data_IF_931876769424
#
_entry.id   IF_931876769424
#
_cell.length_a   1.000
_cell.length_b   1.000
_cell.length_c   1.000
_cell.angle_alpha   90.00
_cell.angle_beta   90.00
_cell.angle_gamma   90.00
#
_symmetry.space_group_name_H-M   'P 1'
#
loop_
_entity.id
_entity.type
_entity.pdbx_description
1 polymer ?
#
# COMPACT_ATOMS: atom_id res chain seq x y z
N UNK A 1 -2.77 4.48 -24.97
CA UNK A 1 -3.30 2.93 -24.11
C UNK A 1 -4.21 3.59 -23.20
N UNK A 2 -5.79 2.99 -22.75
CA UNK A 2 -6.40 2.87 -21.35
C UNK A 2 -5.82 2.41 -20.12
N UNK A 3 -5.91 4.22 -19.53
CA UNK A 3 -5.20 3.79 -18.15
C UNK A 3 -5.96 2.73 -16.84
N UNK A 4 -5.24 2.31 -16.32
CA UNK A 4 -6.03 1.38 -15.22
C UNK A 4 -6.21 1.99 -14.43
N UNK A 5 -7.76 1.68 -13.79
CA UNK A 5 -8.80 2.37 -12.21
C UNK A 5 -7.79 1.91 -11.46
N UNK A 6 -7.42 3.03 -10.65
CA UNK A 6 -6.56 2.91 -9.47
C UNK A 6 -7.79 3.18 -8.20
N UNK A 7 -8.36 2.29 -7.50
CA UNK A 7 -8.94 2.74 -5.99
C UNK A 7 -7.78 2.58 -5.09
N UNK A 8 -7.51 3.29 -4.45
CA UNK A 8 -6.40 3.58 -3.19
C UNK A 8 -7.39 3.55 -1.55
N UNK A 9 -7.20 2.65 -1.45
CA UNK A 9 -7.61 2.32 -0.09
C UNK A 9 -7.01 2.80 1.05
N UNK A 10 -6.75 3.24 2.22
CA UNK A 10 -6.10 3.71 3.69
C UNK A 10 -4.63 4.58 2.67
N UNK A 11 -5.08 5.59 2.08
CA UNK A 11 -4.56 5.88 0.81
C UNK A 11 -3.40 6.96 1.86
N UNK A 12 -4.01 7.70 3.00
CA UNK A 12 -2.96 8.40 3.73
C UNK A 12 -2.97 9.55 3.12
N UNK A 13 -1.28 10.13 2.58
CA UNK A 13 -1.51 10.79 1.55
C UNK A 13 -1.14 10.58 0.11
N UNK A 14 -1.29 9.52 -0.34
CA UNK A 14 -1.78 9.10 -1.36
C UNK A 14 -0.23 8.42 -2.12
N UNK A 15 0.40 8.05 -1.36
CA UNK A 15 1.59 7.25 -1.97
C UNK A 15 1.73 6.34 -3.09
N UNK A 16 0.67 5.15 -3.13
CA UNK A 16 0.72 4.44 -3.80
C UNK A 16 0.39 5.17 -5.11
N UNK A 17 -1.01 6.19 -4.68
CA UNK A 17 -1.25 6.63 -6.43
C UNK A 17 -0.25 7.61 -6.87
N UNK A 18 0.81 8.24 -6.17
CA UNK A 18 1.67 9.21 -6.99
C UNK A 18 2.54 8.15 -7.24
N UNK A 19 2.80 7.05 -6.61
CA UNK A 19 3.91 5.87 -7.61
C UNK A 19 3.66 5.79 -8.92
N UNK A 20 1.90 5.01 -8.47
CA UNK A 20 1.28 4.51 -9.82
C UNK A 20 1.04 5.84 -10.89
N UNK A 21 0.64 6.78 -10.89
CA UNK A 21 0.54 7.81 -11.63
C UNK A 21 2.00 8.29 -12.23
N UNK A 22 2.69 9.09 -11.42
CA UNK A 22 3.87 9.44 -11.88
C UNK A 22 5.06 9.32 -11.79
N UNK A 23 5.22 8.00 -11.05
CA UNK A 23 6.68 7.67 -11.05
C UNK A 23 6.71 6.07 -12.42
N UNK A 24 5.56 5.15 -12.18
CA UNK A 24 5.07 4.54 -12.83
C UNK A 24 4.67 4.86 -14.57
N UNK A 25 3.05 5.55 -14.38
CA UNK A 25 2.39 5.59 -15.23
C UNK A 25 1.45 4.32 -15.82
N UNK A 26 0.92 4.95 -16.30
CA UNK A 26 -0.82 3.49 -17.15
C UNK A 26 -1.77 3.86 -15.98
N UNK A 27 -1.98 4.69 -14.70
CA UNK A 27 -2.63 4.51 -14.13
C UNK A 27 -3.51 5.71 -13.95
N UNK A 28 -4.80 5.82 -13.40
CA UNK A 28 -5.43 7.02 -12.68
C UNK A 28 -6.34 6.67 -11.84
N UNK A 29 -5.96 7.53 -10.78
CA UNK A 29 -6.42 7.35 -9.94
C UNK A 29 -7.98 8.23 -9.45
N UNK A 30 -9.28 6.87 -9.45
CA UNK A 30 -10.70 7.07 -9.34
C UNK A 30 -11.07 7.30 -7.86
N UNK A 31 -10.70 6.49 -7.23
CA UNK A 31 -11.19 6.95 -6.06
C UNK A 31 -10.35 6.70 -4.35
N UNK A 32 -10.73 7.36 -3.74
CA UNK A 32 -9.89 7.41 -2.34
C UNK A 32 -10.76 6.70 -1.29
N UNK A 33 -9.84 6.13 -0.23
CA UNK A 33 -10.97 6.11 0.93
C UNK A 33 -9.62 5.92 1.96
N UNK A 34 -10.11 7.18 3.18
CA UNK A 34 -9.40 7.72 4.05
C UNK A 34 -9.70 8.01 4.91
N UNK A 35 -9.55 7.90 6.28
CA UNK A 35 -10.56 8.59 7.24
C UNK A 35 -10.12 9.55 7.84
N UNK A 36 -8.50 9.62 8.11
CA UNK A 36 -7.42 10.86 8.33
C UNK A 36 -8.23 12.29 8.01
N UNK A 37 -8.60 13.27 8.47
CA UNK A 37 -9.29 14.62 8.05
C UNK A 37 -7.95 15.35 7.39
N UNK A 38 -6.69 15.15 8.34
CA UNK A 38 -5.20 15.54 7.78
C UNK A 38 -4.71 15.14 6.19
N UNK A 39 -4.99 14.02 6.04
CA UNK A 39 -4.14 13.53 4.81
C UNK A 39 -5.83 13.28 4.33
N UNK A 40 -7.02 13.76 4.10
CA UNK A 40 -7.80 13.90 3.33
C UNK A 40 -7.45 15.52 2.73
N UNK A 41 -7.25 16.68 3.44
CA UNK A 41 -6.85 17.42 2.99
C UNK A 41 -5.42 17.00 1.88
N UNK A 42 -4.34 16.71 2.38
CA UNK A 42 -3.46 16.76 1.55
C UNK A 42 -3.98 15.81 0.34
N UNK A 43 -5.25 15.02 -0.05
CA UNK A 43 -5.62 14.35 -1.41
C UNK A 43 -6.18 15.14 -1.89
N UNK A 44 -6.97 16.12 -1.68
CA UNK A 44 -7.51 17.09 -2.33
C UNK A 44 -6.80 18.03 -2.53
N UNK A 45 -6.18 18.11 -2.35
CA UNK A 45 -4.67 19.40 -2.54
C UNK A 45 -4.19 18.83 -3.98
N UNK A 46 -3.44 17.26 -4.05
CA UNK A 46 -3.00 16.96 -5.16
C UNK A 46 -3.86 16.62 -6.20
N UNK A 47 -5.27 15.97 -5.61
CA UNK A 47 -5.96 15.19 -6.51
C UNK A 47 -7.71 15.77 -6.48
N UNK A 48 -7.82 17.36 -6.71
CA UNK A 48 -8.90 18.26 -6.66
C UNK A 48 -10.26 17.19 -7.16
N UNK A 49 -9.80 16.53 -8.44
CA UNK A 49 -11.18 16.42 -8.92
C UNK A 49 -11.29 14.55 -8.47
N UNK A 50 -10.90 13.85 -7.53
CA UNK A 50 -10.99 12.68 -7.29
C UNK A 50 -12.03 12.68 -5.61
N UNK A 51 -12.83 11.54 -6.04
CA UNK A 51 -13.65 11.35 -4.68
C UNK A 51 -12.76 10.99 -3.69
N UNK A 52 -12.89 11.41 -2.08
CA UNK A 52 -12.77 10.43 -1.04
C UNK A 52 -13.65 10.62 -0.15
N UNK A 53 -13.82 9.03 -0.05
CA UNK A 53 -14.78 8.34 1.12
C UNK A 53 -14.06 7.99 2.68
N UNK A 54 -14.31 8.54 3.70
CA UNK A 54 -13.67 8.73 5.00
C UNK A 54 -13.74 7.27 5.61
N UNK A 55 -14.52 6.48 5.23
CA UNK A 55 -14.84 5.13 5.89
C UNK A 55 -14.40 3.66 5.41
N UNK A 56 -13.58 2.69 5.20
CA UNK A 56 -13.79 1.55 4.75
C UNK A 56 -14.69 1.10 5.05
N UNK A 57 -15.21 0.78 6.38
CA UNK A 57 -16.84 0.40 6.68
C UNK A 57 -17.44 0.62 5.78
N UNK A 58 -18.15 1.68 5.74
CA UNK A 58 -18.81 2.52 4.96
C UNK A 58 -18.91 2.25 3.51
N UNK A 59 -17.78 1.96 3.41
CA UNK A 59 -17.45 2.19 1.31
C UNK A 59 -18.39 0.87 0.64
N UNK A 60 -19.22 1.77 -0.35
CA UNK A 60 -19.85 0.44 -1.09
C UNK A 60 -19.21 0.97 -2.83
N UNK A 61 -19.22 -0.47 -3.21
CA UNK A 61 -18.21 0.08 -4.83
C UNK A 61 -19.48 -0.84 -5.67
N UNK A 62 -19.47 -0.39 -6.89
CA UNK A 62 -19.40 -1.25 -7.90
C UNK A 62 -18.59 -2.23 -8.79
N UNK A 63 -19.25 -3.15 -9.09
CA UNK A 63 -18.23 -4.39 -9.74
C UNK A 63 -17.64 -3.83 -10.71
N UNK A 64 -16.06 -4.32 -11.02
CA UNK A 64 -15.56 -3.85 -11.92
C UNK A 64 -14.95 -1.89 -12.18
N UNK A 65 -15.41 -1.64 -10.72
CA UNK A 65 -15.15 0.11 -10.97
C UNK A 65 -13.37 0.32 -11.07
N UNK A 66 -13.06 -0.66 -10.44
CA UNK A 66 -11.34 -0.42 -10.63
C UNK A 66 -10.93 -1.64 -11.14
N UNK A 67 -9.69 -1.13 -11.90
CA UNK A 67 -8.88 -2.41 -12.40
C UNK A 67 -7.97 -2.60 -11.13
N UNK A 68 -7.49 -1.92 -10.64
CA UNK A 68 -6.58 -2.17 -9.29
C UNK A 68 -7.13 -1.27 -7.99
N UNK A 69 -7.15 -2.37 -6.87
CA UNK A 69 -6.96 -2.14 -5.78
C UNK A 69 -5.17 -2.01 -4.97
N UNK A 70 -5.62 -0.69 -4.14
CA UNK A 70 -4.21 -0.98 -3.57
C UNK A 70 -4.44 -0.25 -1.89
N UNK A 71 -3.28 -0.67 -0.89
CA UNK A 71 -3.45 -0.94 0.19
C UNK A 71 -2.72 -0.71 1.74
N UNK A 72 -2.62 0.17 1.97
CA UNK A 72 -1.70 -0.60 3.54
C UNK A 72 -2.59 -0.68 4.29
N UNK A 73 -3.23 -1.61 5.16
CA UNK A 73 -4.25 -1.70 5.71
C UNK A 73 -3.68 -1.95 7.26
N UNK A 74 -4.27 -1.39 8.08
CA UNK A 74 -3.81 -0.87 10.10
C UNK A 74 -2.95 -2.46 10.12
N UNK A 75 -2.10 -2.35 10.73
CA UNK A 75 -1.70 -3.67 11.64
C UNK A 75 -1.19 -3.53 13.31
N UNK A 76 -1.67 -2.40 13.69
CA UNK A 76 -1.60 -2.17 15.12
C UNK A 76 -1.17 -2.93 16.40
N UNK A 77 -1.82 -4.40 15.90
CA UNK A 77 -2.17 -5.69 16.88
C UNK A 77 -1.23 -6.74 16.12
N UNK A 78 -0.33 -6.51 15.38
CA UNK A 78 1.31 -7.11 14.77
C UNK A 78 1.86 -6.90 15.04
N UNK A 79 2.18 -5.19 14.90
CA UNK A 79 3.57 -4.32 15.55
C UNK A 79 4.05 -4.84 16.62
N UNK A 80 5.07 -4.56 16.98
CA UNK A 80 6.38 -5.31 17.74
C UNK A 80 5.88 -4.66 19.67
N UNK A 81 4.95 -3.84 19.22
CA UNK A 81 4.75 -2.93 20.78
C UNK A 81 3.34 -2.91 21.25
N UNK A 82 2.59 -3.61 21.03
CA UNK A 82 1.17 -4.41 21.41
C UNK A 82 1.14 -5.66 21.68
N UNK A 83 0.44 -6.14 22.39
CA UNK A 83 -0.40 -7.45 22.66
C UNK A 83 -0.40 -8.35 20.84
N UNK A 84 0.42 -9.38 20.70
CA UNK A 84 0.45 -9.59 19.96
C UNK A 84 -1.27 -10.94 19.15
N UNK A 85 -2.21 -9.53 19.29
CA UNK A 85 -3.64 -10.68 19.34
C UNK A 85 -3.82 -11.38 18.03
N UNK A 86 -2.79 -10.55 16.64
CA UNK A 86 -3.23 -11.00 15.25
C UNK A 86 -4.13 -10.19 14.70
N UNK A 87 -4.68 -10.34 13.51
CA UNK A 87 -5.34 -10.39 12.65
C UNK A 87 -7.38 -10.55 13.02
N UNK A 88 -7.82 -10.17 13.89
CA UNK A 88 -9.30 -10.63 14.46
C UNK A 88 -10.75 -9.75 14.02
N UNK A 89 -11.33 -9.91 13.59
CA UNK A 89 -13.04 -9.02 13.15
C UNK A 89 -13.01 -7.87 14.34
N UNK A 90 -12.75 -8.09 15.71
CA UNK A 90 -12.88 -7.47 16.65
C UNK A 90 -11.26 -6.22 16.89
N UNK A 91 -10.53 -6.72 16.35
CA UNK A 91 -9.18 -5.78 16.75
C UNK A 91 -9.08 -4.53 15.68
N UNK A 92 -8.23 -3.72 15.75
CA UNK A 92 -7.68 -2.75 14.90
C UNK A 92 -7.53 -3.34 13.21
N UNK A 93 -6.80 -4.98 13.24
CA UNK A 93 -6.32 -5.41 11.87
C UNK A 93 -8.04 -5.82 11.56
N UNK A 94 -9.22 -5.76 12.24
CA UNK A 94 -10.32 -5.98 11.77
C UNK A 94 -10.57 -5.39 10.27
N UNK A 95 -9.81 -4.10 9.88
CA UNK A 95 -10.47 -3.26 8.84
C UNK A 95 -10.20 -3.86 7.33
N UNK A 96 -8.76 -4.91 8.09
CA UNK A 96 -8.73 -6.08 6.77
C UNK A 96 -9.89 -6.57 5.97
N UNK A 97 -10.58 -7.03 7.17
CA UNK A 97 -11.83 -7.47 6.58
C UNK A 97 -12.98 -6.69 5.97
N UNK A 98 -12.72 -5.62 6.18
CA UNK A 98 -13.59 -4.38 5.15
C UNK A 98 -12.73 -4.18 3.92
N UNK A 99 -11.59 -4.32 3.61
CA UNK A 99 -10.82 -4.48 2.69
C UNK A 99 -11.36 -5.34 1.33
N UNK A 100 -11.13 -6.78 2.25
CA UNK A 100 -11.56 -8.14 1.41
C UNK A 100 -12.70 -7.94 1.32
N UNK A 101 -14.13 -7.33 1.89
CA UNK A 101 -15.55 -6.86 1.55
C UNK A 101 -15.13 -6.22 0.00
N UNK A 102 -14.73 -5.01 0.09
CA UNK A 102 -14.91 -4.09 -0.94
C UNK A 102 -13.77 -4.81 -2.17
N UNK A 103 -13.14 -5.63 -2.24
CA UNK A 103 -11.93 -6.70 -2.97
C UNK A 103 -13.03 -7.53 -3.53
N UNK A 104 -14.21 -8.37 -2.76
CA UNK A 104 -15.18 -9.28 -3.08
C UNK A 104 -16.18 -8.31 -4.34
N UNK A 105 -16.21 -6.85 -3.43
CA UNK A 105 -17.47 -6.68 -4.59
C UNK A 105 -16.81 -5.79 -5.89
N UNK A 106 -15.51 -5.67 -5.59
CA UNK A 106 -15.00 -4.27 -6.88
C UNK A 106 -14.48 -5.62 -8.08
N UNK A 107 -13.70 -7.09 -7.59
CA UNK A 107 -13.60 -7.91 -8.24
C UNK A 107 -12.68 -6.99 -9.54
N UNK A 108 -11.45 -6.66 -8.75
CA UNK A 108 -10.40 -6.26 -9.41
C UNK A 108 -9.07 -7.00 -10.03
N UNK A 109 -8.37 -6.84 -11.40
CA UNK A 109 -7.92 -7.70 -12.05
C UNK A 109 -6.38 -7.27 -11.01
N UNK A 110 -6.19 -6.35 -10.17
CA UNK A 110 -4.44 -6.87 -9.13
C UNK A 110 -4.77 -6.15 -8.07
N UNK A 111 -4.84 -6.71 -7.06
CA UNK A 111 -4.82 -6.53 -5.29
C UNK A 111 -3.34 -5.73 -5.12
N UNK A 112 -2.89 -5.06 -4.53
CA UNK A 112 -1.09 -4.46 -4.51
C UNK A 112 -1.78 -4.00 -2.66
N UNK A 113 -1.28 -4.73 -1.98
CA UNK A 113 -1.40 -4.51 -0.37
C UNK A 113 0.39 -4.83 -0.11
N UNK A 114 0.78 -3.82 1.14
CA UNK A 114 1.27 -2.87 1.53
C UNK A 114 1.40 -3.40 3.51
N UNK A 115 2.37 -4.04 4.22
CA UNK A 115 2.36 -3.96 5.47
C UNK A 115 3.43 -3.89 6.24
N UNK A 116 3.49 -4.36 7.79
CA UNK A 116 4.82 -4.24 8.55
C UNK A 116 5.33 -5.56 7.87
N UNK A 117 7.18 -6.02 8.18
CA UNK A 117 7.52 -7.14 7.98
C UNK A 117 6.64 -8.22 8.91
N UNK A 118 6.51 -7.85 10.34
CA UNK A 118 6.18 -8.64 11.27
C UNK A 118 4.49 -9.81 11.16
N UNK A 119 3.55 -9.16 9.91
CA UNK A 119 2.71 -9.52 9.41
C UNK A 119 3.02 -11.47 9.13
N UNK A 120 4.22 -11.61 8.75
CA UNK A 120 4.99 -12.92 8.42
C UNK A 120 4.44 -14.14 9.58
N UNK A 121 4.23 -13.62 10.78
CA UNK A 121 4.20 -14.35 12.01
C UNK A 121 2.77 -14.33 12.85
N UNK A 122 2.26 -13.07 12.21
CA UNK A 122 0.89 -13.05 12.64
C UNK A 122 0.04 -12.70 12.10
N UNK A 123 -0.46 -13.09 10.96
CA UNK A 123 -1.61 -12.96 9.82
C UNK A 123 -1.38 -12.93 8.30
N UNK A 124 -0.21 -13.63 7.90
CA UNK A 124 0.09 -13.75 6.45
C UNK A 124 -1.32 -15.08 6.24
N UNK A 125 -1.27 -15.90 6.96
CA UNK A 125 -2.02 -17.12 6.61
C UNK A 125 -3.32 -16.60 6.23
N UNK A 126 -3.90 -15.54 7.24
CA UNK A 126 -5.36 -15.00 7.62
C UNK A 126 -5.47 -14.14 5.63
N UNK A 127 -4.69 -13.67 5.56
CA UNK A 127 -4.53 -12.53 4.46
C UNK A 127 -4.43 -13.72 3.14
N UNK A 128 -3.75 -14.14 3.02
CA UNK A 128 -3.49 -15.83 2.09
C UNK A 128 -4.70 -16.31 2.28
N UNK A 129 -5.54 -16.67 3.13
CA UNK A 129 -6.91 -17.29 3.00
C UNK A 129 -7.99 -16.71 2.61
N UNK A 130 -8.17 -15.55 2.86
CA UNK A 130 -8.94 -14.78 2.69
C UNK A 130 -8.71 -13.90 0.75
N UNK A 131 -7.77 -14.16 0.78
CA UNK A 131 -7.54 -13.59 -0.77
C UNK A 131 -7.92 -15.30 -1.83
N UNK A 132 -7.52 -16.48 -1.02
CA UNK A 132 -7.71 -17.70 -1.75
C UNK A 132 -9.06 -18.01 -2.08
N UNK A 133 -9.82 -17.49 -1.14
CA UNK A 133 -11.27 -17.87 -0.68
C UNK A 133 -12.41 -16.58 -1.60
N UNK A 134 -11.32 -15.98 -2.18
CA UNK A 134 -12.05 -14.63 -3.01
C UNK A 134 -11.78 -15.01 -3.86
N UNK A 135 -10.86 -16.03 -4.48
CA UNK A 135 -10.71 -16.44 -6.00
C UNK A 135 -9.17 -16.10 -6.51
N UNK A 136 -8.46 -15.55 -5.32
CA UNK A 136 -6.97 -15.00 -6.02
C UNK A 136 -6.02 -15.63 -5.63
N UNK A 137 -5.57 -15.99 -6.60
CA UNK A 137 -3.75 -16.37 -6.15
C UNK A 137 -3.18 -15.12 -5.68
N UNK A 138 -1.79 -15.22 -4.58
CA UNK A 138 -1.09 -14.00 -4.52
C UNK A 138 0.15 -14.44 -4.37
N UNK A 139 1.31 -13.35 -4.87
CA UNK A 139 3.03 -13.40 -4.75
C UNK A 139 3.00 -12.19 -4.01
N UNK A 140 3.96 -12.41 -2.70
CA UNK A 140 4.50 -11.25 -1.98
C UNK A 140 6.05 -11.32 -1.90
N UNK A 141 6.69 -10.34 -1.10
CA UNK A 141 7.99 -10.58 -0.96
C UNK A 141 8.45 -9.22 0.49
N UNK A 142 8.98 -9.28 0.72
CA UNK A 142 9.74 -8.25 1.99
C UNK A 142 10.41 -7.32 0.89
N UNK A 143 10.64 -6.17 0.85
CA UNK A 143 11.72 -5.38 -0.07
C UNK A 143 11.71 -4.04 1.30
N UNK A 144 12.74 -3.68 1.04
CA UNK A 144 13.45 -2.69 1.82
C UNK A 144 13.71 -1.08 1.18
N UNK A 145 13.03 -0.20 1.63
CA UNK A 145 13.91 0.69 1.05
C UNK A 145 14.98 1.09 0.78
N UNK A 146 16.06 0.73 1.11
CA UNK A 146 17.17 0.60 1.21
C UNK A 146 17.63 -0.29 -0.03
N UNK A 147 16.88 -1.44 -0.58
CA UNK A 147 17.28 -2.28 -1.54
C UNK A 147 17.31 -1.41 -2.73
N UNK A 148 16.44 -0.67 -3.27
CA UNK A 148 15.96 0.56 -3.81
C UNK A 148 16.70 1.86 -4.15
N UNK A 149 17.51 1.91 -3.11
CA UNK A 149 18.22 3.06 -3.12
C UNK A 149 18.06 4.24 -1.81
N UNK A 150 17.21 3.67 -1.08
CA UNK A 150 16.87 4.96 -0.29
C UNK A 150 17.55 4.62 0.97
N UNK A 151 18.15 6.00 1.50
CA UNK A 151 19.17 6.64 3.04
C UNK A 151 18.40 5.94 4.34
N UNK A 152 17.50 4.85 3.90
CA UNK A 152 17.16 4.11 5.57
C UNK A 152 16.21 2.96 5.13
N UNK A 153 16.62 2.32 5.77
CA UNK A 153 15.91 0.43 5.85
C UNK A 153 14.69 0.53 5.15
N UNK A 154 13.22 0.69 6.47
CA UNK A 154 12.21 0.95 5.74
C UNK A 154 11.33 -0.77 5.42
N UNK A 155 12.03 -1.86 5.97
CA UNK A 155 11.73 -2.86 5.13
C UNK A 155 10.17 -3.39 5.36
N UNK A 156 9.05 -3.61 4.13
CA UNK A 156 7.87 -3.90 4.23
C UNK A 156 7.32 -4.99 3.59
N UNK A 157 6.49 -5.56 4.04
CA UNK A 157 5.89 -6.42 3.17
C UNK A 157 5.27 -6.37 2.23
N UNK A 158 5.25 -6.62 0.79
CA UNK A 158 4.40 -6.33 -0.30
C UNK A 158 3.68 -8.32 -1.00
N UNK A 159 2.33 -7.47 -1.26
CA UNK A 159 2.01 -8.82 -1.90
C UNK A 159 0.95 -8.49 -3.26
N UNK A 160 1.13 -8.55 -4.57
CA UNK A 160 0.28 -8.85 -5.33
C UNK A 160 -0.55 -9.88 -5.66
N UNK A 161 -1.70 -9.91 -5.46
CA UNK A 161 -2.97 -10.60 -5.90
C UNK A 161 -3.65 -10.24 -7.07
N UNK A 162 -4.31 -11.61 -7.93
CA UNK A 162 -4.62 -11.62 -9.24
C UNK A 162 -5.47 -12.89 -9.00
N UNK A 163 -6.46 -12.69 -10.29
CA UNK A 163 -7.45 -13.93 -10.48
C UNK A 163 -7.19 -15.00 -10.77
N UNK A 164 -7.29 -15.83 -9.93
CA UNK A 164 -7.35 -17.77 -10.06
C UNK A 164 -7.65 -17.86 -11.90
N UNK A 165 -6.57 -18.38 -12.52
CA UNK A 165 -7.15 -18.98 -14.06
C UNK A 165 -7.55 -20.37 -13.38
N UNK A 166 -8.51 -20.73 -13.68
CA UNK A 166 -9.13 -21.63 -13.73
C UNK A 166 -8.62 -22.56 -14.79
N UNK A 167 -7.57 -23.97 -14.27
CA UNK A 167 -7.26 -24.94 -15.33
C UNK A 167 -5.84 -24.93 -15.85
N UNK A 168 -5.51 -24.09 -15.73
CA UNK A 168 -3.92 -23.94 -16.08
C UNK A 168 -3.04 -23.99 -14.56
N UNK A 169 -2.43 -25.36 -14.96
CA UNK A 169 -1.10 -25.77 -14.18
C UNK A 169 -0.41 -24.80 -14.23
N UNK A 170 0.25 -23.29 -13.91
CA UNK A 170 0.99 -22.41 -14.03
C UNK A 170 2.75 -23.10 -13.37
N UNK A 171 3.09 -23.54 -15.09
CA UNK A 171 4.73 -23.64 -14.03
C UNK A 171 5.03 -22.66 -13.68
N UNK A 172 5.48 -22.85 -12.59
CA UNK A 172 5.79 -21.88 -11.63
C UNK A 172 7.06 -21.77 -12.53
N UNK A 173 7.71 -20.38 -12.67
CA UNK A 173 8.44 -20.22 -13.03
C UNK A 173 9.35 -19.14 -12.15
N UNK A 174 9.99 -19.88 -11.58
CA UNK A 174 10.76 -19.87 -10.60
C UNK A 174 11.91 -19.28 -11.07
N UNK A 175 12.00 -18.51 -12.15
CA UNK A 175 13.26 -17.26 -12.75
C UNK A 175 12.93 -16.28 -13.23
N UNK A 176 12.19 -15.46 -11.66
CA UNK A 176 12.68 -14.59 -11.32
C UNK A 176 13.64 -14.34 -11.58
N UNK A 177 14.65 -14.25 -12.24
CA UNK A 177 16.37 -13.90 -12.47
C UNK A 177 16.57 -12.05 -12.07
N UNK A 178 16.22 -12.57 -10.78
CA UNK A 178 15.90 -10.97 -9.86
C UNK A 178 17.26 -10.11 -10.20
N UNK A 179 17.94 -10.24 -11.01
CA UNK A 179 19.59 -9.75 -11.37
C UNK A 179 19.05 -8.15 -12.46
N UNK A 180 18.03 -8.64 -13.26
CA UNK A 180 18.04 -7.21 -14.16
C UNK A 180 16.83 -6.59 -14.38
N UNK A 181 15.88 -6.65 -12.97
CA UNK A 181 15.11 -5.11 -12.69
C UNK A 181 15.82 -4.18 -11.75
N UNK A 182 16.09 -5.00 -10.99
CA UNK A 182 17.00 -4.07 -9.58
C UNK A 182 18.22 -3.08 -10.45
N UNK A 183 19.06 -3.97 -11.03
CA UNK A 183 19.68 -2.93 -11.93
C UNK A 183 19.65 -1.77 -12.89
N UNK A 184 18.84 -2.28 -13.56
CA UNK A 184 18.16 -0.77 -14.56
C UNK A 184 17.78 0.34 -13.76
N UNK A 185 16.81 -0.14 -12.51
CA UNK A 185 16.31 0.89 -12.16
C UNK A 185 16.66 1.60 -10.81
N UNK A 186 17.17 0.82 -9.78
CA UNK A 186 18.58 1.05 -8.54
C UNK A 186 19.42 2.24 -9.48
N UNK A 187 20.23 2.14 -10.73
CA UNK A 187 20.71 3.19 -11.21
C UNK A 187 19.92 4.66 -11.60
N UNK A 188 18.75 4.77 -11.54
CA UNK A 188 18.17 5.73 -11.79
C UNK A 188 17.86 6.53 -10.51
N UNK A 189 17.37 5.50 -9.98
CA UNK A 189 17.04 6.09 -8.40
C UNK A 189 18.34 6.57 -7.41
N UNK A 190 19.24 6.11 -7.45
CA UNK A 190 20.48 6.61 -7.08
C UNK A 190 21.14 7.70 -7.19
N UNK A 191 21.12 8.68 -8.51
CA UNK A 191 21.60 9.55 -8.60
C UNK A 191 20.86 10.94 -7.73
N UNK A 192 19.57 10.74 -7.29
CA UNK A 192 19.16 12.14 -6.94
C UNK A 192 19.08 11.70 -5.36
N UNK A 193 18.88 10.24 -4.53
CA UNK A 193 19.32 10.27 -2.94
C UNK A 193 20.32 10.58 -2.60
N UNK A 194 21.50 10.62 -3.30
CA UNK A 194 22.73 11.04 -3.09
C UNK A 194 22.52 12.92 -2.36
N UNK A 195 21.67 13.49 -2.62
CA UNK A 195 21.32 15.14 -2.17
C UNK A 195 20.21 15.30 -0.98
N UNK A 196 20.11 13.91 -0.62
CA UNK A 196 19.23 13.95 0.76
C UNK A 196 20.44 13.99 2.28
N UNK A 197 20.73 14.01 3.05
CA UNK A 197 21.15 14.40 4.16
C UNK A 197 20.65 13.12 4.55
N UNK A 198 21.09 12.02 4.89
CA UNK A 198 20.61 11.07 5.59
C UNK A 198 19.71 10.72 6.90
N UNK A 199 19.53 12.31 7.34
CA UNK A 199 18.69 12.34 8.60
C UNK A 199 18.11 14.35 8.07
N UNK A 200 16.61 14.40 7.61
CA UNK A 200 16.12 15.54 7.60
C UNK A 200 16.39 16.20 9.61
N UNK A 201 16.97 17.24 9.34
CA UNK A 201 17.09 17.78 11.12
C UNK A 201 15.54 18.13 11.31
N UNK A 202 14.64 17.52 10.70
CA UNK A 202 13.11 18.08 11.38
C UNK A 202 12.75 17.14 12.23
N UNK A 203 13.61 16.21 12.92
CA UNK A 203 13.50 15.78 14.36
C UNK A 203 14.09 17.00 15.51
N UNK A 204 14.52 18.05 15.30
CA UNK A 204 14.80 18.75 16.06
C UNK A 204 13.86 20.25 16.02
N UNK A 205 12.96 20.37 16.79
CA UNK A 205 12.44 21.63 17.26
C UNK A 205 12.37 22.66 16.49
N UNK A 206 11.44 22.74 16.22
CA UNK A 206 11.26 24.33 15.40
C UNK A 206 9.39 23.70 16.16
N UNK A 207 9.52 24.79 17.58
CA UNK A 207 7.84 25.30 17.25
C UNK A 207 7.46 26.14 16.66
N UNK A 208 6.60 26.25 16.08
CA UNK A 208 5.47 26.96 15.24
C UNK A 208 5.44 26.45 13.90
N UNK A 209 5.57 24.96 13.47
CA UNK A 209 5.11 24.19 12.30
C UNK A 209 3.87 23.68 12.39
N UNK A 210 3.08 24.95 11.71
CA UNK A 210 1.48 24.01 12.01
C UNK A 210 1.55 23.10 11.29
N UNK A 211 0.55 22.19 12.32
CA UNK A 211 0.46 20.57 11.83
C UNK A 211 1.51 19.69 12.00
N UNK A 212 2.51 20.14 12.83
CA UNK A 212 3.80 19.19 13.00
C UNK A 212 3.48 17.90 13.43
N UNK A 213 2.70 17.58 14.13
CA UNK A 213 2.08 16.28 14.66
C UNK A 213 1.68 15.37 13.34
N UNK A 214 0.41 16.05 12.66
CA UNK A 214 -0.30 15.50 11.96
C UNK A 214 0.65 14.98 10.60
N UNK A 215 0.99 15.88 10.44
CA UNK A 215 2.91 16.02 9.66
C UNK A 215 3.05 14.45 9.82
N UNK A 216 3.96 14.61 11.03
CA UNK A 216 4.62 13.48 11.67
C UNK A 216 4.35 12.31 11.42
N UNK A 217 3.22 12.04 11.89
CA UNK A 217 2.17 10.73 11.13
C UNK A 217 1.79 10.27 10.36
N UNK A 218 1.78 11.19 9.16
CA UNK A 218 0.98 11.14 8.04
C UNK A 218 2.50 10.72 7.18
N UNK A 219 3.89 11.37 7.60
CA UNK A 219 5.03 10.73 6.84
C UNK A 219 5.36 9.33 7.48
N UNK A 220 4.98 9.67 8.80
CA UNK A 220 5.46 8.13 9.57
C UNK A 220 4.76 6.95 8.69
N UNK A 221 3.60 7.32 8.46
CA UNK A 221 2.17 5.84 8.03
C UNK A 221 2.67 5.98 6.51
N UNK A 222 2.53 6.93 5.51
CA UNK A 222 2.83 6.73 4.50
C UNK A 222 4.10 5.64 3.78
N UNK A 223 3.41 5.11 2.26
CA UNK A 223 3.84 4.52 1.92
C UNK A 223 4.89 5.03 1.14
N UNK A 224 6.08 4.51 0.87
CA UNK A 224 7.36 5.12 -0.02
C UNK A 224 7.23 5.18 -1.45
N UNK A 225 7.05 6.37 -2.31
CA UNK A 225 6.55 5.57 -3.61
C UNK A 225 7.50 5.06 -4.26
#
# INVERSE_FOLDING_TARGET
MKKLKLLDTFSGIGGFSYAAEKLVGGYETTQFVENDPYCQKVLNKHWPNVPIHDDIETYRAELYSADVICGGFPCQSISQAGEREGITQESRSGKFYDLMRVIRMVRPRYVILENVAAILANGLDIVLGELSEAGYDAEWSIISASSLGAAHRRSRWWLIAYPCRNGLQREVRTKVSGKTWHQKNCRRLNKDWRRYETQPTIHRTVDGISNRVDRLKALGNAVVP
#
